data_IF_618854113732
#
_entry.id   IF_618854113732
#
_cell.length_a   1.000
_cell.length_b   1.000
_cell.length_c   1.000
_cell.angle_alpha   90.00
_cell.angle_beta   90.00
_cell.angle_gamma   90.00
#
_symmetry.space_group_name_H-M   'P 1'
#
loop_
_entity.id
_entity.type
_entity.pdbx_description
1 polymer ?
#
# COMPACT_ATOMS: atom_id res chain seq x y z
N UNK A 1 -11.30 -3.27 17.85
CA UNK A 1 -11.08 -2.25 16.53
C UNK A 1 -12.05 -1.99 15.66
N UNK A 2 -13.20 -3.05 15.83
CA UNK A 2 -13.58 -2.73 14.81
C UNK A 2 -14.41 -1.95 13.91
N UNK A 3 -15.51 -1.51 15.37
CA UNK A 3 -16.08 -0.77 14.68
C UNK A 3 -16.05 0.61 15.42
N UNK A 4 -15.53 1.35 16.17
CA UNK A 4 -14.84 2.39 16.12
C UNK A 4 -14.11 2.15 14.72
N UNK A 5 -14.01 1.26 14.19
CA UNK A 5 -13.18 1.03 13.45
C UNK A 5 -13.50 1.93 11.79
N UNK A 6 -14.96 1.93 11.86
CA UNK A 6 -15.05 2.54 10.90
C UNK A 6 -15.07 4.17 10.78
N UNK A 7 -15.25 4.73 11.88
CA UNK A 7 -15.20 6.25 11.82
C UNK A 7 -13.38 6.35 11.53
N UNK A 8 -12.93 5.20 12.57
CA UNK A 8 -10.98 5.14 12.48
C UNK A 8 -10.68 5.27 11.53
N UNK A 9 -10.99 4.11 10.39
CA UNK A 9 -10.75 3.81 8.60
C UNK A 9 -10.80 5.17 8.14
N UNK A 10 -11.89 5.72 8.24
CA UNK A 10 -12.29 7.16 7.76
C UNK A 10 -11.76 8.44 7.66
N UNK A 11 -10.74 8.41 9.42
CA UNK A 11 -10.09 9.59 9.47
C UNK A 11 -8.37 9.05 9.05
N UNK A 12 -8.04 7.88 9.47
CA UNK A 12 -6.96 7.27 8.41
C UNK A 12 -7.11 7.39 7.05
N UNK A 13 -7.98 7.26 6.80
CA UNK A 13 -7.68 7.19 5.11
C UNK A 13 -7.74 9.05 4.78
N UNK A 14 -8.25 9.85 5.36
CA UNK A 14 -8.41 10.82 5.19
C UNK A 14 -6.78 11.83 5.62
N UNK A 15 -6.44 10.73 6.45
CA UNK A 15 -5.05 11.70 7.49
C UNK A 15 -4.17 10.92 5.98
N UNK A 16 -3.85 9.85 5.50
CA UNK A 16 -3.09 9.34 4.35
C UNK A 16 -3.47 10.22 3.17
N UNK A 17 -4.49 10.95 2.65
CA UNK A 17 -4.92 11.67 1.25
C UNK A 17 -4.06 12.63 1.83
N UNK A 18 -4.08 13.17 3.08
CA UNK A 18 -3.46 14.37 3.02
C UNK A 18 -2.11 14.02 2.87
N UNK A 19 -1.59 13.56 4.01
CA UNK A 19 -0.03 13.15 3.97
C UNK A 19 0.07 12.87 2.39
N UNK A 20 -0.40 12.21 1.54
CA UNK A 20 -0.05 11.73 0.34
C UNK A 20 0.02 13.23 -0.36
N UNK A 21 -0.78 14.20 -0.44
CA UNK A 21 -0.51 15.39 -0.89
C UNK A 21 0.37 16.05 -0.69
N UNK A 22 0.36 16.25 0.59
CA UNK A 22 1.86 16.65 1.02
C UNK A 22 2.62 16.57 0.55
N UNK A 23 3.65 14.92 0.66
CA UNK A 23 4.28 14.98 -0.25
C UNK A 23 4.28 15.25 -1.70
N UNK A 24 3.39 15.02 -2.46
CA UNK A 24 3.46 15.48 -3.28
C UNK A 24 3.98 16.57 -3.75
N UNK A 25 3.34 17.53 -2.87
CA UNK A 25 4.00 19.45 -2.76
C UNK A 25 5.69 19.02 -2.74
N UNK A 26 5.93 18.39 -1.87
CA UNK A 26 6.92 18.25 -1.42
C UNK A 26 8.19 18.02 -2.49
N UNK A 27 7.66 16.80 -3.04
CA UNK A 27 8.08 16.30 -4.34
C UNK A 27 8.16 17.46 -5.47
N UNK A 28 7.31 18.12 -5.50
CA UNK A 28 7.16 19.39 -6.31
C UNK A 28 8.35 20.51 -5.99
N UNK A 29 8.48 20.71 -4.51
CA UNK A 29 9.35 21.76 -4.38
C UNK A 29 10.55 21.40 -4.61
N UNK A 30 10.93 20.28 -4.45
CA UNK A 30 12.39 19.42 -4.25
C UNK A 30 12.64 19.50 -6.02
N UNK A 31 11.84 18.89 -6.54
CA UNK A 31 12.11 18.63 -7.77
C UNK A 31 11.93 19.21 -9.08
N UNK A 32 11.62 20.65 -8.59
CA UNK A 32 10.53 21.17 -9.54
C UNK A 32 9.79 20.79 -10.41
N UNK A 33 9.01 20.22 -10.84
CA UNK A 33 7.86 20.13 -11.67
C UNK A 33 8.19 18.83 -11.75
N UNK A 34 7.98 17.92 -11.36
CA UNK A 34 7.88 16.41 -11.54
C UNK A 34 6.71 16.31 -11.64
N UNK A 35 6.13 16.48 -12.76
CA UNK A 35 5.18 16.30 -13.10
C UNK A 35 4.64 14.21 -13.42
N UNK A 36 5.54 13.94 -12.98
CA UNK A 36 5.07 12.55 -12.61
C UNK A 36 4.55 11.73 -11.79
N UNK A 37 4.39 12.70 -10.82
CA UNK A 37 4.12 12.13 -9.09
C UNK A 37 2.40 11.49 -9.56
N UNK A 38 2.80 10.15 -9.06
CA UNK A 38 1.06 9.39 -9.13
C UNK A 38 0.85 8.58 -8.10
N UNK A 39 -0.17 7.97 -7.62
CA UNK A 39 -0.47 7.39 -7.10
C UNK A 39 -1.21 6.17 -7.47
N UNK A 40 -0.81 5.58 -6.94
CA UNK A 40 -1.27 3.58 -7.35
C UNK A 40 -2.73 3.22 -6.55
N UNK A 41 -3.42 3.47 -7.47
CA UNK A 41 -4.44 2.51 -6.65
C UNK A 41 -4.61 1.17 -5.99
N UNK A 42 -5.40 1.35 -4.95
CA UNK A 42 -5.88 -0.19 -4.21
C UNK A 42 -6.72 -0.72 -3.67
N UNK A 43 -6.61 -1.99 -3.27
CA UNK A 43 -7.93 -2.77 -3.01
C UNK A 43 -7.61 -3.12 -1.13
N UNK A 44 -7.78 -3.61 -0.65
CA UNK A 44 -7.88 -4.27 0.30
C UNK A 44 -9.41 -5.37 0.69
N UNK A 45 -9.06 -6.63 0.78
CA UNK A 45 -9.80 -7.62 0.91
C UNK A 45 -9.29 -8.56 2.44
N UNK A 46 -10.26 -8.94 3.08
CA UNK A 46 -9.74 -9.68 4.54
C UNK A 46 -11.10 -10.71 4.26
N UNK A 47 -10.37 -11.57 4.35
CA UNK A 47 -11.21 -13.14 4.38
C UNK A 47 -10.49 -13.62 6.02
N UNK A 48 -11.00 -14.99 6.15
CA UNK A 48 -10.72 -15.13 7.61
C UNK A 48 -9.25 -15.55 7.95
N UNK A 49 -8.69 -15.71 6.80
CA UNK A 49 -6.89 -15.94 7.36
C UNK A 49 -6.18 -15.24 6.35
N UNK A 50 -6.65 -13.66 6.33
CA UNK A 50 -5.50 -13.15 5.63
C UNK A 50 -5.88 -12.20 5.22
N UNK A 51 -5.41 -10.61 5.02
CA UNK A 51 -5.45 -9.97 4.52
C UNK A 51 -4.96 -9.50 2.98
N UNK A 52 -5.85 -9.34 1.69
CA UNK A 52 -5.25 -9.14 0.62
C UNK A 52 -5.18 -7.55 -0.01
N UNK A 53 -4.64 -7.54 -0.41
CA UNK A 53 -3.66 -6.01 -1.04
C UNK A 53 -3.75 -5.93 -2.56
N UNK A 54 -4.21 -5.53 -3.22
CA UNK A 54 -4.02 -5.75 -4.33
C UNK A 54 -4.01 -4.01 -5.15
N UNK A 55 -2.81 -3.62 -5.83
CA UNK A 55 -2.58 -2.65 -6.08
C UNK A 55 -2.02 -2.24 -7.78
N UNK A 56 -2.38 -1.64 -8.58
CA UNK A 56 -2.23 -1.48 -9.76
C UNK A 56 -1.44 -0.75 -10.17
N UNK A 57 -0.32 -0.94 -10.64
CA UNK A 57 0.66 -0.52 -10.77
C UNK A 57 1.65 -0.97 -12.36
N UNK A 58 0.37 -0.79 -12.82
CA UNK A 58 0.96 -1.06 -14.93
C UNK A 58 2.07 -0.17 -15.49
N UNK A 59 2.92 -0.92 -15.91
CA UNK A 59 4.17 -0.67 -16.48
C UNK A 59 5.32 -0.60 -15.21
N UNK A 60 4.90 -0.86 -14.17
CA UNK A 60 6.40 -0.74 -13.01
C UNK A 60 6.66 -1.93 -13.16
N UNK A 61 8.13 -2.22 -13.09
CA UNK A 61 9.10 -3.15 -13.32
C UNK A 61 9.29 -3.71 -11.84
N UNK A 62 9.30 -5.17 -11.31
CA UNK A 62 9.60 -5.62 -10.15
C UNK A 62 10.95 -4.77 -9.18
N UNK A 63 11.50 -5.02 -10.05
CA UNK A 63 12.95 -4.11 -9.81
C UNK A 63 12.73 -2.93 -9.41
N UNK A 64 12.03 -1.95 -9.72
CA UNK A 64 11.98 -0.63 -9.15
C UNK A 64 10.58 -0.24 -8.39
N UNK A 65 9.93 -1.67 -7.74
CA UNK A 65 9.43 -1.63 -6.92
C UNK A 65 9.69 -1.97 -5.28
N UNK A 66 9.88 -1.40 -4.04
CA UNK A 66 10.15 -1.38 -2.80
C UNK A 66 8.79 -1.88 -2.11
N UNK A 67 8.33 -3.02 -1.09
CA UNK A 67 7.21 -2.94 -0.41
C UNK A 67 7.98 -3.25 0.75
N UNK A 68 7.83 -2.62 2.48
CA UNK A 68 7.87 -2.51 3.32
C UNK A 68 6.88 -2.47 4.84
N UNK A 69 7.05 -2.56 5.74
CA UNK A 69 5.77 -2.63 6.76
C UNK A 69 6.71 -1.80 7.48
N UNK A 70 6.15 -1.20 8.50
CA UNK A 70 5.81 -0.43 9.40
C UNK A 70 5.07 -0.06 10.53
N UNK A 71 5.17 -0.71 11.81
CA UNK A 71 3.99 -0.25 12.72
C UNK A 71 2.48 -1.28 11.90
N UNK A 72 1.21 -1.09 11.53
CA UNK A 72 -0.05 -1.42 10.95
C UNK A 72 0.32 -1.08 9.70
N UNK A 73 1.09 -0.53 8.85
CA UNK A 73 1.16 0.24 7.24
C UNK A 73 2.52 -0.74 6.49
N UNK A 74 1.62 -1.06 5.19
CA UNK A 74 2.44 -1.40 4.11
C UNK A 74 2.55 0.09 3.26
N UNK A 75 4.20 0.04 3.22
CA UNK A 75 4.66 1.06 2.37
C UNK A 75 5.01 0.45 1.00
N UNK A 76 4.77 0.98 -0.32
CA UNK A 76 5.21 0.92 -1.21
C UNK A 76 5.95 2.24 -1.69
N UNK A 77 6.92 1.66 -2.41
CA UNK A 77 7.50 3.00 -3.10
C UNK A 77 8.01 2.24 -4.54
N UNK A 78 8.63 3.44 -5.45
CA UNK A 78 8.99 2.99 -6.60
C UNK A 78 8.77 4.11 -7.51
N UNK A 79 9.14 3.40 -8.74
CA UNK A 79 9.05 4.36 -10.26
C UNK A 79 8.83 3.64 -11.16
N UNK A 80 7.48 4.91 -12.05
CA UNK A 80 6.62 4.00 -13.19
C UNK A 80 8.00 5.15 -14.39
N UNK A 81 8.87 4.22 -15.08
CA UNK A 81 9.67 4.79 -15.85
C UNK A 81 9.16 5.28 -17.54
N UNK A 82 9.27 6.34 -17.86
CA UNK A 82 8.28 6.59 -19.25
C UNK A 82 9.20 5.83 -20.05
N UNK A 83 8.69 5.90 -21.25
CA UNK A 83 9.42 4.79 -22.08
C UNK A 83 10.45 5.32 -22.91
N UNK A 84 11.31 5.05 -23.59
CA UNK A 84 12.19 6.10 -24.74
C UNK A 84 11.57 5.83 -25.77
N UNK A 85 11.74 6.71 -26.51
CA UNK A 85 11.14 6.68 -27.67
C UNK A 85 12.38 7.20 -28.72
N UNK A 86 12.29 6.21 -30.09
CA UNK A 86 13.48 6.42 -31.18
C UNK A 86 12.97 7.24 -31.99
N UNK A 87 14.61 8.26 -31.60
CA UNK A 87 14.29 9.42 -32.36
C UNK A 87 14.10 10.56 -31.67
N UNK A 88 13.88 11.50 -32.52
CA UNK A 88 13.60 13.24 -31.97
C UNK A 88 11.87 12.97 -31.86
N UNK A 89 11.40 13.55 -31.03
CA UNK A 89 10.25 12.82 -30.81
C UNK A 89 8.82 14.52 -30.51
N UNK A 90 7.68 14.33 -30.83
CA UNK A 90 6.49 15.40 -30.32
C UNK A 90 5.50 14.75 -29.41
N UNK A 91 4.94 15.37 -28.16
CA UNK A 91 4.01 14.29 -27.73
C UNK A 91 2.54 15.60 -27.93
N UNK A 92 1.77 14.88 -28.27
CA UNK A 92 0.41 15.05 -28.98
C UNK A 92 -0.79 15.36 -28.04
N UNK A 93 -0.27 14.05 -27.27
CA UNK A 93 -1.05 13.92 -25.92
C UNK A 93 -0.38 12.90 -25.02
N UNK A 94 -0.75 13.46 -23.68
CA UNK A 94 0.58 12.63 -22.59
C UNK A 94 -0.74 12.77 -21.41
N UNK A 95 -1.14 11.87 -21.52
CA UNK A 95 -1.97 11.35 -20.23
C UNK A 95 -1.65 10.80 -19.07
N UNK A 96 -0.75 9.68 -19.40
CA UNK A 96 -0.37 9.02 -18.60
C UNK A 96 0.01 8.76 -17.50
N UNK A 97 0.18 8.61 -16.53
CA UNK A 97 0.93 8.69 -15.48
C UNK A 97 2.51 8.59 -15.39
N UNK A 98 3.46 8.96 -14.85
CA UNK A 98 4.87 8.05 -14.95
C UNK A 98 5.48 8.98 -13.46
N UNK A 99 6.60 8.25 -13.07
CA UNK A 99 7.36 8.93 -12.00
C UNK A 99 7.33 8.28 -11.11
N UNK A 100 8.05 8.85 -9.96
CA UNK A 100 7.98 7.89 -8.69
C UNK A 100 6.76 8.19 -8.00
N UNK A 101 6.14 7.10 -7.18
CA UNK A 101 4.95 6.74 -6.47
C UNK A 101 5.69 6.52 -4.97
N UNK A 102 5.12 6.75 -3.80
CA UNK A 102 4.60 6.09 -2.61
C UNK A 102 3.51 6.00 -1.86
N UNK A 103 2.72 4.85 -1.74
CA UNK A 103 1.21 4.88 -1.02
C UNK A 103 1.91 3.96 0.14
N UNK A 104 1.11 4.40 0.85
CA UNK A 104 1.24 4.05 2.83
C UNK A 104 -0.40 3.87 2.89
N UNK A 105 -0.39 2.21 3.34
CA UNK A 105 -1.58 1.71 3.33
C UNK A 105 -1.89 1.29 4.65
N UNK A 106 -3.05 1.72 5.55
CA UNK A 106 -3.19 0.93 6.73
C UNK A 106 -3.62 -0.01 6.46
N UNK A 107 -3.10 -1.37 7.21
CA UNK A 107 -3.79 -2.81 6.73
C UNK A 107 -4.98 -2.58 7.86
N UNK A 108 -5.36 -1.65 9.27
CA UNK A 108 -6.40 -2.24 10.08
C UNK A 108 -6.66 -2.89 10.91
N UNK A 109 -5.45 -4.95 10.87
CA UNK A 109 -5.80 -5.61 11.39
C UNK A 109 -4.58 -5.73 11.38
N UNK A 110 -4.15 -6.57 12.53
CA UNK A 110 -3.21 -7.40 13.13
C UNK A 110 -2.78 -8.35 11.80
N UNK A 111 -1.80 -8.34 11.18
CA UNK A 111 -1.19 -9.79 10.41
C UNK A 111 0.52 -9.91 10.67
N UNK A 112 0.68 -11.48 10.31
CA UNK A 112 2.38 -11.45 10.27
C UNK A 112 2.76 -10.95 8.79
N UNK A 113 3.64 -9.82 9.12
CA UNK A 113 4.54 -9.58 8.31
C UNK A 113 5.32 -10.17 7.76
N UNK A 114 5.67 -11.41 8.29
CA UNK A 114 6.74 -11.92 7.87
C UNK A 114 6.99 -13.15 7.51
N UNK A 115 5.62 -13.73 7.13
CA UNK A 115 4.78 -14.68 6.53
C UNK A 115 4.09 -13.67 5.12
N UNK A 116 4.20 -12.48 4.99
CA UNK A 116 3.71 -11.97 3.56
C UNK A 116 4.48 -12.50 2.65
N UNK A 117 3.49 -12.82 1.46
CA UNK A 117 3.90 -12.71 -0.24
C UNK A 117 3.15 -12.03 -0.81
N UNK A 118 4.23 -11.47 -2.13
CA UNK A 118 3.89 -10.52 -2.87
C UNK A 118 4.57 -11.00 -4.19
N UNK A 119 3.40 -10.85 -5.25
CA UNK A 119 3.43 -11.09 -6.69
C UNK A 119 3.00 -10.13 -7.65
N UNK A 120 4.09 -9.29 -8.41
CA UNK A 120 3.44 -8.66 -9.14
C UNK A 120 3.42 -9.36 -10.74
N UNK A 121 1.86 -9.69 -11.16
CA UNK A 121 1.72 -9.70 -12.33
C UNK A 121 0.57 -9.17 -13.30
N UNK A 122 1.03 -9.04 -14.41
CA UNK A 122 0.28 -8.22 -15.56
C UNK A 122 -0.24 -6.80 -14.97
N UNK A 123 1.14 -6.02 -14.25
CA UNK A 123 0.28 -4.71 -14.08
C UNK A 123 -0.36 -4.85 -12.09
N UNK A 124 -0.49 -5.92 -11.72
CA UNK A 124 -1.27 -5.97 -10.70
C UNK A 124 -0.25 -6.73 -9.51
N UNK A 125 -0.19 -5.60 -8.64
CA UNK A 125 0.70 -5.95 -7.23
C UNK A 125 -0.29 -6.65 -6.21
N UNK A 126 -0.07 -7.94 -5.86
CA UNK A 126 -1.02 -8.96 -4.65
C UNK A 126 -0.21 -9.07 -4.23
N UNK A 127 -0.79 -8.57 -2.30
CA UNK A 127 0.19 -9.06 -1.35
C UNK A 127 -0.97 -9.34 -0.25
N UNK A 128 -0.37 -10.83 0.44
CA UNK A 128 -1.21 -11.67 1.14
C UNK A 128 -0.40 -11.69 2.39
N UNK A 129 -1.20 -11.17 3.36
CA UNK A 129 -0.88 -10.67 5.05
C UNK A 129 -1.18 -11.87 5.91
N UNK A 130 -0.80 -12.82 5.97
CA UNK A 130 -1.37 -13.42 6.71
C UNK A 130 -2.27 -13.09 8.38
N UNK A 131 -3.19 -13.41 9.01
CA UNK A 131 -3.66 -12.61 9.90
C UNK A 131 -2.86 -13.48 11.25
N UNK A 132 -2.91 -12.65 12.14
CA UNK A 132 -2.03 -13.07 13.32
C UNK A 132 -3.18 -14.40 14.10
N UNK A 133 -3.16 -15.19 14.87
CA UNK A 133 -3.94 -15.99 15.46
C UNK A 133 -3.91 -14.97 16.65
N UNK A 134 -5.40 -14.71 16.32
CA UNK A 134 -5.89 -14.04 17.74
C UNK A 134 -6.65 -14.46 18.87
N UNK A 135 -6.41 -15.30 19.57
CA UNK A 135 -7.33 -15.76 20.65
C UNK A 135 -7.95 -15.14 21.77
N UNK A 136 -8.33 -13.66 21.56
CA UNK A 136 -8.54 -12.77 22.05
C UNK A 136 -10.09 -13.13 23.04
N UNK A 137 -10.60 -13.71 21.41
CA UNK A 137 -11.96 -14.01 21.89
C UNK A 137 -12.26 -15.57 21.79
N UNK A 138 -11.51 -16.17 21.82
CA UNK A 138 -11.49 -17.91 22.68
C UNK A 138 -11.94 -17.97 23.83
N UNK A 139 -12.76 -18.89 24.22
CA UNK A 139 -12.81 -19.24 25.72
C UNK A 139 -11.84 -19.85 26.41
N UNK A 140 -11.30 -19.18 27.42
CA UNK A 140 -10.28 -19.96 27.65
C UNK A 140 -10.35 -20.60 29.32
N UNK A 141 -10.70 -21.81 29.55
CA UNK A 141 -10.80 -22.25 30.92
C UNK A 141 -9.42 -22.31 31.90
N UNK A 142 -9.37 -21.52 32.58
CA UNK A 142 -8.95 -21.37 33.84
C UNK A 142 -8.81 -21.96 35.42
N UNK A 143 -7.70 -22.83 35.18
CA UNK A 143 -8.04 -23.90 36.57
C UNK A 143 -7.78 -22.77 38.10
N UNK A 144 -8.61 -23.66 38.52
CA UNK A 144 -8.35 -23.02 40.15
C UNK A 144 -7.33 -24.01 41.05
N UNK A 145 -6.81 -22.96 41.35
CA UNK A 145 -5.38 -23.83 42.31
C UNK A 145 -5.67 -23.53 43.47
N UNK A 146 -5.85 -25.13 44.31
CA UNK A 146 -5.84 -24.76 45.61
C UNK A 146 -4.60 -24.81 46.71
N UNK A 147 -4.68 -23.86 47.68
CA UNK A 147 -3.48 -24.06 48.61
C UNK A 147 -3.05 -25.46 49.27
#
# INVERSE_FOLDING_TARGET
MTKGLGSMLEVARIQSEINRLFDNLLDLDAGGKESGSWIPIADIVENDDALLVTVELPGVAAGDLLISTHGGDVILTGEKTRPAVDGPGRSHVAERAYGRFRRVIDLGVPVNTHKAEAVLTDGTLRIRFPKVSNRRGEEVSIEVATP
#
